data_IF_415597258911
#
_entry.id   IF_415597258911
#
_cell.length_a   1.000
_cell.length_b   1.000
_cell.length_c   1.000
_cell.angle_alpha   90.00
_cell.angle_beta   90.00
_cell.angle_gamma   90.00
#
_symmetry.space_group_name_H-M   'P 1'
#
loop_
_entity.id
_entity.type
_entity.pdbx_description
1 polymer ?
#
# COMPACT_ATOMS: atom_id res chain seq x y z
N UNK A 1 6.45 -67.31 30.98
CA UNK A 1 6.58 -66.73 29.67
C UNK A 1 6.22 -65.60 29.63
N UNK A 2 6.49 -64.51 30.10
CA UNK A 2 6.09 -63.10 30.38
C UNK A 2 6.89 -62.04 29.25
N UNK A 3 5.63 -62.02 28.70
CA UNK A 3 6.19 -61.30 27.39
C UNK A 3 6.08 -59.44 28.00
N UNK A 4 7.46 -58.60 27.93
CA UNK A 4 7.81 -57.33 27.97
C UNK A 4 7.03 -56.85 26.37
N UNK A 5 6.09 -55.87 26.88
CA UNK A 5 5.73 -54.99 25.78
C UNK A 5 6.38 -54.13 25.88
N UNK A 6 7.31 -53.50 24.70
CA UNK A 6 7.73 -52.40 24.64
C UNK A 6 6.81 -50.84 24.09
N UNK A 7 6.36 -49.94 24.72
CA UNK A 7 5.49 -48.76 24.07
C UNK A 7 7.12 -48.04 23.90
N UNK A 8 6.81 -47.80 22.15
CA UNK A 8 7.68 -46.75 21.78
C UNK A 8 6.87 -45.16 21.72
N UNK A 9 7.11 -44.17 22.38
CA UNK A 9 6.54 -43.26 22.44
C UNK A 9 6.95 -42.35 21.66
N UNK A 10 6.44 -42.10 20.39
CA UNK A 10 6.40 -41.06 19.22
C UNK A 10 6.62 -39.76 19.91
N UNK A 11 7.45 -39.17 20.29
CA UNK A 11 7.39 -37.47 20.72
C UNK A 11 6.62 -37.06 18.99
N UNK A 12 5.88 -36.40 19.33
CA UNK A 12 5.76 -35.53 17.86
C UNK A 12 6.06 -34.13 18.42
N UNK A 13 7.31 -33.58 18.14
CA UNK A 13 7.65 -31.97 18.26
C UNK A 13 6.87 -31.26 17.46
N UNK A 14 5.82 -30.20 17.98
CA UNK A 14 5.37 -29.33 17.36
C UNK A 14 6.27 -28.44 17.06
N UNK A 15 7.10 -27.86 15.75
CA UNK A 15 7.67 -27.06 15.64
C UNK A 15 6.33 -25.90 15.51
N UNK A 16 6.17 -25.01 16.73
CA UNK A 16 5.95 -24.03 16.92
C UNK A 16 6.96 -23.10 15.84
N UNK A 17 6.84 -22.43 14.43
CA UNK A 17 7.71 -21.76 13.82
C UNK A 17 6.71 -20.64 14.56
N UNK A 18 7.44 -19.43 15.68
CA UNK A 18 7.21 -18.19 15.93
C UNK A 18 8.08 -17.75 14.95
N UNK A 19 7.27 -16.68 14.38
CA UNK A 19 7.86 -15.85 12.92
C UNK A 19 8.13 -14.50 13.83
N UNK A 20 9.49 -14.71 13.56
CA UNK A 20 10.35 -13.19 14.31
C UNK A 20 9.62 -11.80 14.11
N UNK A 21 9.51 -11.06 14.56
CA UNK A 21 8.86 -9.91 14.07
C UNK A 21 10.14 -9.54 13.54
N UNK A 22 10.28 -8.46 12.49
CA UNK A 22 11.21 -8.03 11.50
C UNK A 22 11.68 -7.14 12.78
N UNK A 23 13.29 -7.08 13.01
CA UNK A 23 13.63 -6.17 13.87
C UNK A 23 13.39 -4.61 13.50
N UNK A 24 13.36 -4.21 12.47
CA UNK A 24 13.09 -3.16 11.89
C UNK A 24 11.42 -2.75 11.82
N UNK A 25 11.11 -3.31 11.92
CA UNK A 25 8.92 -3.43 11.71
C UNK A 25 8.87 -2.40 13.28
N UNK A 26 9.40 -2.29 14.17
CA UNK A 26 9.06 -0.82 14.82
C UNK A 26 9.61 0.52 14.96
N UNK A 27 10.29 0.59 13.87
CA UNK A 27 10.64 1.61 13.69
C UNK A 27 9.57 2.19 12.32
N UNK A 28 8.99 1.63 11.82
CA UNK A 28 8.01 1.20 10.67
C UNK A 28 6.92 2.27 11.68
N UNK A 29 6.29 1.25 12.73
CA UNK A 29 5.39 1.61 13.57
C UNK A 29 5.35 2.96 13.92
N UNK A 30 6.26 3.61 14.20
CA UNK A 30 6.65 4.94 15.17
C UNK A 30 5.69 6.27 13.95
N UNK A 31 5.82 5.82 12.63
CA UNK A 31 5.25 6.90 11.47
C UNK A 31 4.12 6.33 11.01
N UNK A 32 3.97 5.02 11.04
CA UNK A 32 2.64 4.29 9.81
C UNK A 32 1.73 3.77 11.02
N UNK A 33 1.86 3.70 12.62
CA UNK A 33 0.68 3.28 13.49
C UNK A 33 1.14 1.77 13.36
N UNK A 34 0.90 0.78 14.77
CA UNK A 34 0.89 -0.73 14.85
C UNK A 34 0.08 -1.39 13.92
N UNK A 35 -1.61 -0.51 13.83
CA UNK A 35 -2.52 -1.51 12.85
C UNK A 35 -2.49 -0.44 11.30
N UNK A 36 -1.25 0.12 10.98
CA UNK A 36 -1.08 0.76 9.76
C UNK A 36 -1.54 1.77 9.22
N UNK A 37 -1.91 2.32 10.09
CA UNK A 37 -2.42 3.57 10.15
C UNK A 37 -1.82 4.96 10.99
N UNK A 38 -0.95 5.58 9.80
CA UNK A 38 -0.83 6.91 9.83
C UNK A 38 -0.60 7.72 10.62
N UNK A 39 -0.28 8.59 11.89
CA UNK A 39 -0.75 9.73 12.29
C UNK A 39 -0.78 10.88 11.62
N UNK A 40 -0.27 10.84 11.19
CA UNK A 40 -0.06 12.05 9.86
C UNK A 40 -0.80 12.20 8.43
N UNK A 41 -1.49 13.02 8.30
CA UNK A 41 -2.04 13.15 6.86
C UNK A 41 -1.49 12.83 5.56
N UNK A 42 -0.15 13.94 5.71
CA UNK A 42 1.07 13.41 4.68
C UNK A 42 1.64 12.23 4.05
N UNK A 43 1.22 11.17 5.28
CA UNK A 43 2.03 9.78 5.53
C UNK A 43 1.27 8.85 5.11
N UNK A 44 1.28 7.79 4.23
CA UNK A 44 0.60 6.54 4.09
C UNK A 44 -0.34 5.89 4.65
N UNK A 45 -2.00 5.43 4.89
CA UNK A 45 -1.88 4.51 5.94
C UNK A 45 -0.98 2.97 4.86
N UNK A 46 -1.19 2.26 5.53
CA UNK A 46 -0.56 0.57 5.28
C UNK A 46 -1.52 -0.41 5.32
N UNK A 47 -2.16 0.16 6.06
CA UNK A 47 -2.75 -1.65 6.71
C UNK A 47 -4.13 -1.71 5.40
N UNK A 48 -3.47 -2.96 5.51
CA UNK A 48 -4.51 -4.00 3.82
C UNK A 48 -4.40 -3.65 2.69
N UNK A 49 -2.65 -2.87 2.64
CA UNK A 49 -1.90 -1.95 1.22
C UNK A 49 -1.25 -3.65 0.82
N UNK A 50 -1.35 -3.79 -0.81
CA UNK A 50 -0.49 -4.70 -1.52
C UNK A 50 0.56 -5.31 -0.87
N UNK A 51 1.11 -6.32 -0.84
CA UNK A 51 2.58 -6.69 -0.20
C UNK A 51 3.62 -6.65 -1.40
N UNK A 52 3.06 -6.99 -2.67
CA UNK A 52 3.92 -7.02 -3.85
C UNK A 52 4.08 -5.06 -4.29
N UNK A 53 3.07 -4.34 -3.85
CA UNK A 53 3.16 -2.76 -3.62
C UNK A 53 4.61 -2.45 -3.04
N UNK A 54 4.11 -3.08 -1.75
CA UNK A 54 4.88 -2.26 -0.42
C UNK A 54 6.39 -2.53 -0.92
N UNK A 55 6.60 -3.92 -1.05
CA UNK A 55 8.10 -4.55 -1.59
C UNK A 55 8.76 -3.66 -2.77
N UNK A 56 8.08 -3.09 -3.88
CA UNK A 56 8.34 -2.48 -5.02
C UNK A 56 8.59 -1.05 -4.18
N UNK A 57 7.90 -0.22 -3.62
CA UNK A 57 7.71 1.19 -3.43
C UNK A 57 9.07 1.15 -2.18
N UNK A 58 9.26 0.13 -1.50
CA UNK A 58 10.87 -0.32 -0.53
C UNK A 58 12.12 -0.15 -1.29
N UNK A 59 11.83 -0.69 -2.33
CA UNK A 59 12.90 -1.73 -3.31
C UNK A 59 13.60 -0.42 -4.07
N UNK A 60 12.53 0.70 -4.59
CA UNK A 60 12.88 1.88 -5.63
C UNK A 60 12.86 3.04 -4.20
N UNK A 61 12.37 3.03 -3.34
CA UNK A 61 13.22 4.26 -2.34
C UNK A 61 14.41 3.60 -2.08
N UNK A 62 15.07 2.58 -2.26
CA UNK A 62 16.53 1.82 -1.13
C UNK A 62 17.34 2.08 -2.65
N UNK A 63 16.76 1.90 -3.96
CA UNK A 63 17.43 1.95 -5.26
C UNK A 63 17.37 3.60 -5.83
N UNK A 64 16.82 4.37 -5.00
CA UNK A 64 16.90 5.69 -5.64
C UNK A 64 15.74 6.34 -7.02
N UNK A 65 15.19 5.05 -6.90
CA UNK A 65 13.83 4.93 -8.46
C UNK A 65 12.49 5.83 -7.55
N UNK A 66 12.20 6.06 -6.70
CA UNK A 66 11.37 6.67 -5.83
C UNK A 66 12.07 7.75 -4.80
N UNK A 67 11.95 8.86 -4.94
CA UNK A 67 12.50 9.77 -4.33
C UNK A 67 11.79 9.85 -3.26
N UNK A 68 12.26 10.19 -1.81
CA UNK A 68 11.90 10.38 0.19
C UNK A 68 12.89 10.63 0.24
N UNK A 69 13.57 11.92 0.92
CA UNK A 69 14.16 11.91 1.71
C UNK A 69 14.04 11.58 3.40
N UNK A 70 12.57 11.89 3.51
CA UNK A 70 12.51 11.15 4.84
C UNK A 70 12.17 9.72 4.87
N UNK A 71 12.12 8.68 3.69
CA UNK A 71 11.90 7.26 3.34
C UNK A 71 13.13 6.09 2.96
N UNK A 72 13.72 7.13 2.26
CA UNK A 72 15.06 6.54 1.97
C UNK A 72 16.19 5.69 3.25
N UNK A 73 16.43 6.73 3.81
CA UNK A 73 17.52 5.73 5.11
C UNK A 73 16.65 5.06 6.09
N UNK A 74 15.16 4.73 5.72
CA UNK A 74 14.70 3.78 6.16
C UNK A 74 14.49 2.51 5.18
N UNK A 75 14.41 2.60 4.23
CA UNK A 75 14.12 1.62 3.36
C UNK A 75 15.63 1.25 2.90
N UNK A 76 17.01 1.93 3.15
CA UNK A 76 18.16 1.45 3.04
C UNK A 76 18.69 0.90 4.10
N UNK A 77 17.99 0.20 4.88
CA UNK A 77 18.63 -0.41 6.13
C UNK A 77 17.77 -1.54 5.93
N UNK A 78 16.95 -2.08 5.03
CA UNK A 78 16.44 -3.37 4.71
C UNK A 78 17.06 -4.23 3.91
N UNK A 79 16.88 -5.36 4.78
CA UNK A 79 17.09 -6.72 3.55
C UNK A 79 16.17 -7.18 2.77
N UNK A 80 15.95 -7.83 1.34
CA UNK A 80 15.05 -8.12 0.58
C UNK A 80 13.68 -8.91 1.81
N UNK A 81 14.44 -9.91 2.52
CA UNK A 81 13.34 -10.77 3.44
C UNK A 81 12.82 -9.56 4.45
N UNK A 82 13.45 -8.58 5.31
CA UNK A 82 12.65 -7.76 5.93
C UNK A 82 11.52 -7.04 5.13
N UNK A 83 11.64 -6.56 4.33
CA UNK A 83 10.86 -5.63 3.10
C UNK A 83 9.52 -7.02 2.97
N UNK A 84 9.77 -8.10 2.56
CA UNK A 84 8.56 -9.03 2.90
C UNK A 84 7.90 -9.13 3.85
N UNK A 85 8.26 -9.45 4.77
CA UNK A 85 7.99 -9.46 5.82
C UNK A 85 7.10 -8.32 6.92
N UNK A 86 7.79 -7.39 6.13
CA UNK A 86 6.81 -5.50 7.07
C UNK A 86 6.20 -5.69 6.03
N UNK A 87 6.10 -6.02 4.56
CA UNK A 87 4.70 -6.01 3.71
C UNK A 87 3.50 -6.36 3.94
N UNK A 88 4.10 -8.17 4.27
CA UNK A 88 3.24 -8.88 4.71
C UNK A 88 2.26 -9.03 5.84
N UNK A 89 3.05 -8.19 6.88
CA UNK A 89 2.56 -7.53 8.55
C UNK A 89 1.51 -6.65 8.05
N UNK A 90 1.67 -5.37 7.26
CA UNK A 90 1.06 -4.48 6.79
C UNK A 90 0.02 -4.75 5.91
N UNK A 91 -0.23 -5.79 4.92
CA UNK A 91 -0.95 -6.46 4.51
C UNK A 91 -2.00 -7.45 5.18
N UNK A 92 -1.71 -7.69 6.04
CA UNK A 92 -2.81 -8.56 7.04
C UNK A 92 -3.30 -7.32 8.21
N UNK A 93 -3.00 -6.25 8.37
CA UNK A 93 -3.75 -5.25 8.87
C UNK A 93 -5.23 -4.80 8.60
N UNK A 94 -6.35 -5.03 9.55
CA UNK A 94 -7.93 -4.83 9.02
C UNK A 94 -7.72 -2.96 8.89
N UNK A 95 -8.62 -2.89 7.50
CA UNK A 95 -8.93 -1.46 7.17
C UNK A 95 -10.27 -0.78 8.25
N UNK A 96 -10.14 -0.01 8.25
CA UNK A 96 -11.26 0.75 8.99
C UNK A 96 -12.46 1.19 7.94
N UNK A 97 -13.49 1.35 8.40
CA UNK A 97 -14.93 1.30 7.72
C UNK A 97 -14.77 2.64 7.25
N UNK A 98 -15.59 2.56 5.58
CA UNK A 98 -15.78 3.56 4.82
C UNK A 98 -16.92 4.91 5.11
N UNK A 99 -16.26 5.90 5.31
CA UNK A 99 -16.98 7.27 5.53
C UNK A 99 -18.37 7.83 5.09
N UNK A 100 -18.32 6.92 3.49
CA UNK A 100 -19.90 7.39 2.52
C UNK A 100 -19.96 8.39 2.39
N UNK A 101 -19.01 9.68 2.38
CA UNK A 101 -19.19 11.34 2.16
C UNK A 101 -19.62 11.48 0.48
N UNK A 102 -20.75 11.75 0.07
CA UNK A 102 -20.47 11.58 -1.32
C UNK A 102 -19.55 12.81 -2.12
N UNK A 103 -18.88 12.59 -3.09
CA UNK A 103 -17.74 13.27 -3.59
C UNK A 103 -18.17 13.39 -5.39
N UNK A 104 -19.06 13.68 -5.38
CA UNK A 104 -19.65 13.49 -6.87
C UNK A 104 -18.57 13.61 -8.09
N UNK A 105 -17.48 14.63 -8.12
CA UNK A 105 -16.73 14.66 -9.20
C UNK A 105 -15.91 13.29 -8.83
N UNK A 106 -15.08 13.44 -7.16
CA UNK A 106 -14.36 12.29 -7.02
C UNK A 106 -14.62 10.80 -8.26
N UNK A 107 -16.20 10.22 -7.18
CA UNK A 107 -16.66 9.40 -7.72
C UNK A 107 -16.35 9.29 -9.18
N UNK A 108 -17.20 9.87 -9.92
CA UNK A 108 -17.12 10.36 -11.38
C UNK A 108 -15.95 9.71 -11.63
N UNK A 109 -14.69 10.46 -11.75
CA UNK A 109 -13.75 10.23 -12.21
C UNK A 109 -12.93 8.77 -11.76
N UNK A 110 -13.46 8.17 -10.56
CA UNK A 110 -13.03 6.95 -10.07
C UNK A 110 -13.84 5.77 -11.06
N UNK A 111 -14.94 6.05 -10.67
CA UNK A 111 -15.47 4.60 -11.81
C UNK A 111 -16.06 5.11 -13.15
N UNK A 112 -15.60 6.08 -13.58
CA UNK A 112 -16.33 6.15 -14.61
C UNK A 112 -15.05 6.91 -16.05
N UNK A 113 -13.95 7.63 -14.94
CA UNK A 113 -12.54 8.66 -15.78
C UNK A 113 -13.72 9.90 -16.39
N UNK A 114 -13.21 10.28 -17.35
CA UNK A 114 -13.63 12.01 -18.00
C UNK A 114 -13.02 11.38 -19.29
N UNK A 115 -13.92 11.16 -20.61
CA UNK A 115 -13.41 11.20 -21.84
C UNK A 115 -12.88 12.63 -22.62
N UNK A 116 -13.77 13.67 -21.84
CA UNK A 116 -13.38 14.85 -22.33
C UNK A 116 -11.51 15.49 -22.25
N UNK A 117 -11.28 15.45 -20.97
CA UNK A 117 -9.41 15.14 -20.81
C UNK A 117 -9.03 14.22 -21.17
N UNK A 118 -9.37 12.76 -21.32
CA UNK A 118 -9.00 11.85 -21.83
C UNK A 118 -8.42 10.99 -20.31
N UNK A 119 -9.01 10.82 -19.53
CA UNK A 119 -8.98 10.28 -18.27
C UNK A 119 -9.91 9.10 -18.21
N UNK A 120 -8.71 7.75 -18.14
CA UNK A 120 -9.55 6.26 -17.90
C UNK A 120 -10.08 5.90 -16.76
N UNK A 121 -11.46 5.32 -16.05
CA UNK A 121 -11.88 5.37 -15.12
C UNK A 121 -10.41 4.63 -14.48
N UNK A 122 -10.40 5.12 -12.98
CA UNK A 122 -9.43 4.64 -12.35
C UNK A 122 -9.70 3.05 -11.43
N UNK A 123 -11.06 2.94 -11.53
CA UNK A 123 -11.32 1.41 -11.06
C UNK A 123 -10.95 0.46 -12.14
N UNK A 124 -10.36 0.77 -13.61
CA UNK A 124 -10.20 -0.32 -14.52
C UNK A 124 -8.96 -0.69 -13.82
N UNK A 125 -7.96 -0.16 -12.95
CA UNK A 125 -6.68 -1.09 -12.94
C UNK A 125 -6.72 -1.19 -11.08
N UNK A 126 -7.90 -0.15 -10.24
CA UNK A 126 -7.37 -0.03 -9.09
C UNK A 126 -8.42 -1.19 -8.10
N UNK A 127 -9.43 -1.34 -9.30
CA UNK A 127 -10.61 -1.99 -8.75
C UNK A 127 -11.48 -1.24 -8.12
N UNK A 128 -13.17 -1.68 -8.42
CA UNK A 128 -14.26 -1.00 -7.99
C UNK A 128 -14.31 -0.11 -6.52
N UNK A 129 -13.92 -1.06 -5.61
CA UNK A 129 -13.80 -0.66 -4.42
C UNK A 129 -12.28 0.23 -3.97
N UNK A 130 -11.51 0.05 -5.40
CA UNK A 130 -9.97 1.00 -4.56
C UNK A 130 -9.06 0.06 -3.82
N UNK A 131 -9.62 -1.80 -3.69
CA UNK A 131 -8.45 -2.38 -3.37
C UNK A 131 -7.39 -2.94 -3.46
N UNK A 132 -7.05 -2.33 -5.11
CA UNK A 132 -5.63 -2.81 -5.73
C UNK A 132 -5.81 -4.16 -6.40
N UNK A 133 -4.70 -4.14 -7.00
CA UNK A 133 -4.80 -5.88 -7.53
C UNK A 133 -2.94 -6.08 -7.83
N UNK A 134 -3.22 -7.15 -6.71
CA UNK A 134 -1.83 -7.32 -6.38
C UNK A 134 -0.51 -7.79 -6.96
N UNK A 135 -0.83 -8.74 -8.09
CA UNK A 135 -0.75 -9.77 -9.35
C UNK A 135 -0.39 -8.26 -10.24
N UNK A 136 -0.93 -7.35 -10.20
CA UNK A 136 -0.10 -6.52 -11.15
C UNK A 136 0.72 -5.21 -10.65
N UNK A 137 0.45 -5.67 -9.23
CA UNK A 137 1.44 -4.44 -7.94
C UNK A 137 0.83 -3.13 -8.43
N UNK A 138 -0.60 -3.02 -8.85
CA UNK A 138 -1.37 -1.71 -8.37
C UNK A 138 -1.79 -1.83 -6.68
N UNK A 139 -1.80 -0.40 -6.51
CA UNK A 139 -2.09 -0.42 -5.14
C UNK A 139 -3.57 -0.27 -4.84
N UNK A 140 -3.69 -0.32 -3.60
CA UNK A 140 -5.06 -0.02 -2.69
C UNK A 140 -4.74 1.76 -2.62
N UNK A 141 -5.86 1.80 -2.78
CA UNK A 141 -6.42 3.58 -2.78
C UNK A 141 -7.23 3.93 -1.77
N UNK A 142 -8.30 2.59 -1.35
CA UNK A 142 -9.63 2.63 -0.45
C UNK A 142 -9.03 3.19 1.03
N UNK A 143 -9.33 4.23 1.74
CA UNK A 143 -9.25 4.94 2.92
C UNK A 143 -7.45 5.18 3.18
N UNK A 144 -7.36 5.64 2.20
CA UNK A 144 -5.65 5.93 2.07
C UNK A 144 -6.01 7.84 2.42
N UNK A 145 -5.16 8.56 2.93
CA UNK A 145 -4.78 9.64 3.75
C UNK A 145 -5.06 10.63 2.34
N UNK A 146 -6.04 11.11 2.83
CA UNK A 146 -6.87 12.00 1.04
C UNK A 146 -5.30 13.10 0.62
N UNK A 147 -4.55 13.92 1.50
CA UNK A 147 -3.33 14.65 1.86
C UNK A 147 -2.24 13.91 0.52
N UNK A 148 -2.23 12.66 1.07
CA UNK A 148 -1.24 11.85 0.82
C UNK A 148 -1.46 11.31 -0.62
N UNK A 149 -2.53 11.03 -1.03
CA UNK A 149 -3.38 10.65 -2.15
C UNK A 149 -2.66 11.91 -3.58
N UNK A 150 -3.07 13.39 -2.62
CA UNK A 150 -3.10 14.62 -3.36
C UNK A 150 -1.37 14.84 -3.47
N UNK A 151 -0.41 14.48 -2.91
CA UNK A 151 0.63 14.88 -3.18
C UNK A 151 1.12 13.60 -3.90
N UNK A 152 0.52 12.43 -4.17
CA UNK A 152 1.13 11.55 -4.72
C UNK A 152 0.63 11.91 -6.54
N UNK A 153 -0.40 12.77 -6.31
CA UNK A 153 -0.96 12.70 -8.19
C UNK A 153 -0.46 14.18 -8.44
N UNK A 154 0.13 15.14 -7.24
CA UNK A 154 1.03 16.02 -7.82
C UNK A 154 2.17 15.64 -7.87
N UNK A 155 2.98 14.84 -7.43
CA UNK A 155 4.32 14.15 -7.64
C UNK A 155 3.94 13.48 -8.89
N UNK A 156 3.36 12.86 -9.71
CA UNK A 156 3.12 12.37 -11.04
C UNK A 156 3.31 12.86 -11.70
N UNK A 157 1.94 14.08 -11.57
CA UNK A 157 1.84 15.25 -12.70
C UNK A 157 2.48 16.52 -12.73
N UNK A 158 4.16 16.71 -11.47
CA UNK A 158 5.34 17.46 -11.84
C UNK A 158 5.97 16.39 -12.18
N UNK A 159 6.44 15.13 -12.36
CA UNK A 159 7.35 13.83 -12.71
C UNK A 159 8.29 13.89 -11.43
N UNK A 160 8.24 14.62 -10.39
CA UNK A 160 9.00 14.45 -9.03
C UNK A 160 8.75 12.87 -8.73
N UNK A 161 7.48 12.52 -9.27
CA UNK A 161 7.31 10.77 -9.34
C UNK A 161 7.23 10.40 -10.11
N UNK A 162 8.40 9.22 -10.52
CA UNK A 162 8.43 8.83 -11.98
C UNK A 162 8.64 6.95 -12.06
N UNK A 163 8.41 6.22 -10.56
CA UNK A 163 8.59 4.64 -10.30
C UNK A 163 7.16 4.36 -11.05
N UNK A 164 6.19 4.69 -11.69
CA UNK A 164 5.39 3.98 -12.19
C UNK A 164 6.05 3.37 -13.38
N UNK A 165 5.14 1.91 -13.85
CA UNK A 165 5.71 0.98 -15.11
C UNK A 165 4.76 1.92 -16.22
N UNK A 166 5.49 2.03 -17.32
CA UNK A 166 5.26 2.67 -18.68
C UNK A 166 4.46 3.98 -18.19
N UNK A 167 5.11 5.01 -17.24
CA UNK A 167 4.49 5.99 -16.72
C UNK A 167 2.92 6.62 -17.06
N UNK A 168 1.61 4.98 -16.88
CA UNK A 168 0.99 5.18 -16.74
C UNK A 168 -0.05 6.41 -15.60
N UNK A 169 0.47 6.29 -14.81
CA UNK A 169 0.39 7.25 -13.44
C UNK A 169 0.37 8.72 -13.69
N UNK A 170 1.56 9.37 -14.59
CA UNK A 170 2.08 10.24 -14.75
C UNK A 170 1.13 10.55 -16.11
N UNK A 171 0.87 10.19 -17.28
CA UNK A 171 0.14 10.02 -17.81
C UNK A 171 -1.26 10.78 -17.73
N UNK A 172 -1.58 9.64 -16.46
CA UNK A 172 -3.05 10.27 -16.10
C UNK A 172 -3.09 11.71 -15.10
N UNK A 173 -2.48 12.14 -14.56
CA UNK A 173 -1.99 12.78 -13.84
C UNK A 173 -2.07 14.40 -14.01
N UNK A 174 -1.00 13.94 -15.08
CA UNK A 174 -0.66 15.62 -16.05
C UNK A 174 -2.25 15.87 -16.24
N UNK A 175 -3.38 15.17 -16.68
CA UNK A 175 -4.81 15.51 -17.48
C UNK A 175 -5.52 16.06 -16.35
N UNK A 176 -5.38 15.76 -15.40
CA UNK A 176 -6.26 16.19 -13.81
C UNK A 176 -6.01 17.56 -13.41
N UNK A 177 -7.23 18.56 -13.54
CA UNK A 177 -7.06 19.62 -12.71
C UNK A 177 -6.36 19.42 -11.24
N UNK A 178 -6.17 20.33 -10.60
CA UNK A 178 -5.90 20.58 -8.94
C UNK A 178 -7.12 20.26 -8.15
N UNK A 179 -8.64 20.88 -8.68
CA UNK A 179 -9.87 20.78 -8.38
C UNK A 179 -10.24 18.82 -8.61
N UNK A 180 -9.97 18.38 -9.68
CA UNK A 180 -9.60 16.87 -9.82
C UNK A 180 -9.01 16.17 -8.91
N UNK A 181 -8.01 16.59 -8.59
CA UNK A 181 -6.77 15.49 -7.74
C UNK A 181 -7.54 15.80 -6.19
N UNK A 182 -8.18 17.24 -5.91
CA UNK A 182 -9.10 16.91 -4.57
C UNK A 182 -9.84 16.29 -4.75
N UNK A 183 -10.91 16.21 -5.50
CA UNK A 183 -12.17 15.64 -5.22
C UNK A 183 -11.21 14.13 -5.36
N UNK A 184 -10.88 13.48 -6.06
CA UNK A 184 -10.23 12.10 -6.10
C UNK A 184 -10.10 12.00 -5.00
N UNK A 185 -9.04 12.53 -4.46
CA UNK A 185 -7.97 12.26 -2.81
C UNK A 185 -9.50 12.36 -2.09
N UNK A 186 -10.42 13.03 -2.03
CA UNK A 186 -11.29 12.93 -0.75
C UNK A 186 -12.29 11.87 -1.17
N UNK A 187 -12.48 11.54 -2.34
CA UNK A 187 -13.68 10.56 -2.47
C UNK A 187 -12.87 9.36 -2.16
N UNK A 188 -11.46 9.01 -2.48
CA UNK A 188 -10.73 7.37 -2.20
C UNK A 188 -10.58 7.27 -0.71
N UNK A 189 -10.53 8.41 0.03
CA UNK A 189 -10.17 8.96 1.40
C UNK A 189 -11.29 8.11 2.23
N UNK A 190 -12.65 8.11 1.73
CA UNK A 190 -14.00 7.53 1.98
C UNK A 190 -14.34 6.20 1.57
N UNK A 191 -13.46 5.53 0.83
CA UNK A 191 -14.28 4.49 -0.08
C UNK A 191 -14.23 3.81 0.72
#
# INVERSE_FOLDING_TARGET
>A
MTQKILYIIFGFSLFTSTWATPAQLALCQTCHGMDGYAQQNAWPHLAGQSPKYMVKQLQDLKNNARQSPLMQPYAKLLSDQEMLEIADYYAKQPRHSAKNKPVPRGEQLYLRGDASIRVPACSACHGPSGLGNDAAKYPSLAQQNALYIQQQLLAFKTHTRQNDAHHIMQDISERLSSEDIEALSQYLSQL
#
